data_IF_458549603218
#
_entry.id   IF_458549603218
#
_cell.length_a   1.000
_cell.length_b   1.000
_cell.length_c   1.000
_cell.angle_alpha   90.00
_cell.angle_beta   90.00
_cell.angle_gamma   90.00
#
_symmetry.space_group_name_H-M   'P 1'
#
loop_
_entity.id
_entity.type
_entity.pdbx_description
1 polymer ?
#
# COMPACT_ATOMS: atom_id res chain seq x y z
N UNK A 1 8.99 -5.38 -16.56
CA UNK A 1 8.00 -6.18 -16.12
C UNK A 1 7.40 -7.22 -17.07
N UNK A 2 7.12 -6.45 -18.27
CA UNK A 2 5.75 -6.85 -19.13
C UNK A 2 6.23 -7.93 -20.25
N UNK A 3 7.88 -7.36 -20.57
CA UNK A 3 8.46 -8.32 -21.38
C UNK A 3 8.67 -9.54 -20.96
N UNK A 4 9.07 -9.55 -19.62
CA UNK A 4 9.34 -10.91 -18.96
C UNK A 4 8.34 -11.45 -18.70
N UNK A 5 7.21 -11.06 -17.86
CA UNK A 5 5.94 -11.63 -17.66
C UNK A 5 5.24 -12.53 -18.83
N UNK A 6 5.49 -11.82 -20.21
CA UNK A 6 4.87 -12.45 -21.66
C UNK A 6 6.01 -13.57 -21.41
N UNK A 7 7.07 -13.11 -21.79
CA UNK A 7 8.36 -14.42 -22.49
C UNK A 7 8.52 -15.47 -21.57
N UNK A 8 8.12 -15.21 -20.09
CA UNK A 8 8.23 -16.14 -19.05
C UNK A 8 7.00 -17.20 -19.45
N UNK A 9 5.87 -16.72 -19.70
CA UNK A 9 4.55 -17.42 -19.82
C UNK A 9 4.42 -18.09 -20.58
N UNK A 10 5.21 -18.02 -22.22
CA UNK A 10 5.28 -18.64 -23.43
C UNK A 10 6.59 -19.51 -23.33
N UNK A 11 7.16 -19.89 -22.18
CA UNK A 11 7.98 -20.99 -22.10
C UNK A 11 7.12 -21.61 -20.46
N UNK A 12 5.70 -21.91 -20.37
CA UNK A 12 5.25 -22.16 -19.32
C UNK A 12 5.68 -21.91 -17.64
N UNK A 13 6.80 -20.82 -17.60
CA UNK A 13 6.61 -20.24 -16.36
C UNK A 13 6.17 -19.55 -15.95
N UNK A 14 5.63 -20.23 -15.04
CA UNK A 14 4.12 -19.32 -13.78
C UNK A 14 5.08 -18.27 -13.19
N UNK A 15 4.81 -17.04 -14.00
CA UNK A 15 4.88 -15.53 -13.52
C UNK A 15 3.99 -14.54 -13.21
N UNK A 16 4.08 -13.70 -12.26
CA UNK A 16 3.10 -12.44 -12.04
C UNK A 16 3.59 -11.23 -12.17
N UNK A 17 3.01 -10.11 -12.08
CA UNK A 17 3.34 -9.04 -11.73
C UNK A 17 2.64 -8.29 -10.24
N UNK A 18 3.78 -7.54 -9.84
CA UNK A 18 3.16 -7.30 -8.67
C UNK A 18 3.70 -5.78 -8.03
N UNK A 19 3.09 -5.04 -7.44
CA UNK A 19 3.40 -3.46 -7.10
C UNK A 19 3.28 -3.05 -5.58
N UNK A 20 3.10 -1.91 -5.56
CA UNK A 20 3.06 -1.26 -4.58
C UNK A 20 2.58 0.29 -5.30
N UNK A 21 1.43 0.35 -4.41
CA UNK A 21 0.82 1.48 -4.84
C UNK A 21 1.59 2.79 -4.65
N UNK A 22 2.07 3.64 -3.40
CA UNK A 22 3.01 4.25 -3.37
C UNK A 22 3.96 3.79 -2.04
N UNK A 23 5.34 3.86 -2.38
CA UNK A 23 6.22 3.75 -0.96
C UNK A 23 6.38 5.51 -0.65
N UNK A 24 6.31 5.61 1.16
CA UNK A 24 6.31 6.33 1.49
C UNK A 24 8.21 7.19 1.70
N UNK A 25 9.01 6.10 1.84
CA UNK A 25 10.33 6.62 2.10
C UNK A 25 10.28 7.19 0.31
N UNK A 26 10.31 6.52 -0.37
CA UNK A 26 11.00 6.46 -2.08
C UNK A 26 10.20 7.11 -2.87
N UNK A 27 8.91 7.54 -2.39
CA UNK A 27 7.80 8.33 -2.91
C UNK A 27 7.15 8.40 -4.64
N UNK A 28 7.47 7.11 -4.55
CA UNK A 28 7.01 6.67 -6.23
C UNK A 28 6.48 5.57 -6.18
N UNK A 29 5.71 4.96 -6.95
CA UNK A 29 4.79 3.29 -6.96
C UNK A 29 6.11 2.59 -7.55
N UNK A 30 6.19 1.32 -7.95
CA UNK A 30 6.79 0.38 -8.12
C UNK A 30 6.11 -0.93 -8.40
N UNK A 31 7.03 -1.84 -9.67
CA UNK A 31 6.22 -3.09 -10.12
C UNK A 31 7.43 -3.84 -10.28
N UNK A 32 7.53 -5.23 -9.91
CA UNK A 32 8.44 -6.16 -9.91
C UNK A 32 7.68 -7.33 -10.36
N UNK A 33 8.48 -8.60 -10.56
CA UNK A 33 8.05 -9.60 -11.01
C UNK A 33 8.37 -10.65 -10.27
N UNK A 34 7.53 -11.71 -9.60
CA UNK A 34 6.98 -12.85 -9.19
C UNK A 34 6.88 -14.39 -9.80
N UNK A 35 7.76 -15.15 -9.49
CA UNK A 35 7.95 -16.38 -9.63
C UNK A 35 7.18 -17.48 -8.74
N UNK A 36 6.30 -18.00 -9.26
CA UNK A 36 5.82 -19.51 -8.30
C UNK A 36 6.75 -20.34 -8.66
N UNK A 37 7.44 -20.78 -7.84
CA UNK A 37 8.27 -21.94 -7.82
C UNK A 37 7.47 -23.59 -7.53
N UNK A 38 7.83 -24.41 -7.83
CA UNK A 38 7.42 -25.73 -7.52
C UNK A 38 6.64 -26.26 -6.09
N UNK A 39 7.06 -25.36 -4.93
CA UNK A 39 6.33 -25.53 -3.39
C UNK A 39 5.22 -24.94 -3.60
N UNK A 40 4.62 -24.03 -4.64
CA UNK A 40 3.92 -22.70 -4.50
C UNK A 40 3.92 -21.78 -3.99
N UNK A 41 5.31 -21.02 -3.48
CA UNK A 41 5.60 -20.58 -3.17
C UNK A 41 6.18 -19.15 -4.31
N UNK A 42 5.69 -18.20 -3.53
CA UNK A 42 6.07 -16.54 -4.59
C UNK A 42 7.40 -16.15 -4.42
N UNK A 43 7.88 -16.11 -5.40
CA UNK A 43 9.87 -15.48 -5.26
C UNK A 43 9.82 -13.81 -6.04
N UNK A 44 10.14 -12.72 -5.69
CA UNK A 44 10.13 -11.79 -5.72
C UNK A 44 11.83 -11.94 -7.20
N UNK A 45 11.61 -11.14 -8.04
CA UNK A 45 12.28 -10.86 -8.88
C UNK A 45 12.57 -9.72 -9.79
N UNK A 46 13.23 -8.95 -9.97
CA UNK A 46 13.29 -7.94 -11.16
C UNK A 46 14.65 -8.41 -12.10
N UNK A 47 14.40 -8.24 -13.53
CA UNK A 47 15.15 -8.44 -13.74
C UNK A 47 16.25 -7.60 -14.79
N UNK A 48 17.33 -8.07 -14.35
CA UNK A 48 18.88 -7.39 -14.29
C UNK A 48 19.16 -6.56 -13.27
N UNK A 49 18.72 -6.72 -11.93
CA UNK A 49 18.80 -6.23 -10.74
C UNK A 49 18.90 -7.67 -9.34
N UNK A 50 17.69 -8.19 -9.42
CA UNK A 50 17.53 -9.03 -8.32
C UNK A 50 17.00 -10.18 -9.27
N UNK A 51 17.83 -11.44 -8.54
CA UNK A 51 17.68 -12.57 -9.25
C UNK A 51 16.95 -13.74 -8.18
N UNK A 52 15.68 -14.35 -9.03
CA UNK A 52 14.98 -15.25 -8.03
C UNK A 52 16.00 -16.54 -7.10
N UNK A 53 15.54 -15.83 -5.63
CA UNK A 53 16.29 -17.06 -4.86
C UNK A 53 15.09 -17.43 -4.00
N UNK A 54 15.58 -18.52 -3.86
CA UNK A 54 14.34 -19.56 -2.71
C UNK A 54 14.64 -19.31 -1.37
N UNK A 55 16.18 -19.16 -0.88
CA UNK A 55 16.11 -19.41 0.24
C UNK A 55 16.77 -18.07 0.60
N UNK A 56 15.99 -16.53 0.30
CA UNK A 56 15.33 -15.26 0.96
C UNK A 56 14.57 -14.72 0.67
N UNK A 57 14.01 -14.43 0.94
CA UNK A 57 12.88 -13.35 0.70
C UNK A 57 13.40 -11.63 0.52
N UNK A 58 13.89 -11.92 -0.59
CA UNK A 58 14.44 -10.34 -1.48
C UNK A 58 13.67 -9.51 -1.30
N UNK A 59 14.06 -8.86 -0.48
CA UNK A 59 12.95 -7.66 -0.86
C UNK A 59 14.29 -6.58 -1.40
N UNK A 60 13.43 -5.51 -1.84
CA UNK A 60 14.35 -4.37 -2.44
C UNK A 60 14.56 -3.27 -1.73
N UNK A 61 14.58 -3.38 -0.56
CA UNK A 61 14.29 -3.02 0.74
C UNK A 61 13.55 -1.56 0.21
N UNK A 62 12.13 -1.27 0.00
CA UNK A 62 11.53 0.16 -0.41
C UNK A 62 10.63 -0.79 0.44
N UNK A 63 9.83 0.05 1.06
CA UNK A 63 8.78 0.63 2.28
C UNK A 63 7.63 0.57 1.07
N UNK A 64 6.93 -0.24 1.19
CA UNK A 64 5.77 -0.73 0.30
C UNK A 64 4.22 -0.35 0.87
N UNK A 65 4.21 -0.74 2.08
CA UNK A 65 3.02 0.16 3.02
C UNK A 65 2.06 -1.54 2.55
N UNK A 66 1.54 -1.69 1.60
CA UNK A 66 0.81 -2.42 1.02
C UNK A 66 1.55 -3.23 -0.25
N UNK A 67 1.42 -4.74 -0.63
CA UNK A 67 1.83 -4.92 -1.62
C UNK A 67 0.40 -5.83 -2.69
N UNK A 68 0.43 -5.69 -3.85
CA UNK A 68 -0.84 -6.00 -4.79
C UNK A 68 -0.38 -6.80 -5.70
N UNK A 69 -0.94 -7.91 -6.25
CA UNK A 69 -0.81 -8.83 -7.52
C UNK A 69 -1.67 -8.29 -8.11
N UNK A 70 -1.42 -8.23 -9.92
CA UNK A 70 -2.38 -8.51 -11.34
C UNK A 70 -2.85 -9.42 -11.14
N UNK A 71 -4.21 -10.03 -11.32
CA UNK A 71 -4.65 -11.35 -11.33
C UNK A 71 -5.41 -11.52 -12.86
N UNK A 72 -5.53 -12.34 -12.96
CA UNK A 72 -6.12 -12.84 -14.46
C UNK A 72 -7.83 -13.08 -14.03
N UNK A 73 -8.03 -13.51 -13.08
CA UNK A 73 -9.06 -13.93 -12.37
C UNK A 73 -9.55 -12.86 -11.95
N UNK A 74 -11.37 -12.88 -12.09
CA UNK A 74 -11.70 -11.47 -10.60
C UNK A 74 -11.58 -12.01 -9.39
N UNK A 75 -11.15 -11.31 -8.72
CA UNK A 75 -11.33 -11.43 -7.07
C UNK A 75 -12.76 -11.07 -6.27
N UNK A 76 -13.38 -12.44 -5.63
CA UNK A 76 -14.72 -12.46 -5.41
C UNK A 76 -15.08 -11.31 -4.84
N UNK A 77 -14.05 -11.10 -3.47
CA UNK A 77 -14.14 -9.77 -2.40
C UNK A 77 -13.69 -8.59 -2.87
N UNK A 78 -13.40 -8.50 -4.30
CA UNK A 78 -13.21 -6.96 -4.81
C UNK A 78 -14.46 -6.66 -5.31
N UNK A 79 -15.62 -7.85 -6.00
CA UNK A 79 -16.68 -8.37 -6.95
C UNK A 79 -17.65 -7.91 -6.19
N UNK A 80 -17.48 -8.20 -5.00
CA UNK A 80 -19.04 -8.00 -3.74
C UNK A 80 -18.87 -6.39 -3.78
N UNK A 81 -17.85 -5.80 -3.26
CA UNK A 81 -17.65 -4.42 -3.72
C UNK A 81 -18.12 -3.68 -4.38
N UNK A 82 -17.99 -4.06 -5.53
CA UNK A 82 -18.36 -3.78 -7.18
C UNK A 82 -20.04 -3.93 -7.28
N UNK A 83 -20.54 -4.50 -6.55
CA UNK A 83 -22.27 -4.63 -6.66
C UNK A 83 -22.70 -3.42 -5.68
N UNK A 84 -22.04 -3.00 -5.01
CA UNK A 84 -22.18 -1.76 -4.19
C UNK A 84 -22.03 -0.33 -4.78
N UNK A 85 -23.68 0.38 -5.50
CA UNK A 85 -23.30 1.30 -6.05
C UNK A 85 -23.07 3.01 -5.15
N UNK A 86 -22.19 2.52 -4.01
CA UNK A 86 -21.79 3.74 -3.56
C UNK A 86 -20.39 4.68 -4.71
N UNK A 87 -20.89 5.37 -4.81
CA UNK A 87 -20.13 6.38 -5.38
C UNK A 87 -18.76 6.98 -5.10
N UNK A 88 -18.61 6.94 -3.40
CA UNK A 88 -17.72 6.93 -2.91
C UNK A 88 -16.70 6.01 -2.69
N UNK A 89 -16.54 5.01 -3.18
CA UNK A 89 -14.97 4.29 -3.13
C UNK A 89 -14.30 4.81 -4.51
N UNK A 90 -13.20 4.95 -4.19
CA UNK A 90 -12.05 5.29 -5.12
C UNK A 90 -11.88 4.07 -6.27
N UNK A 91 -11.51 4.70 -7.60
CA UNK A 91 -11.16 3.69 -8.63
C UNK A 91 -10.58 2.72 -8.28
N UNK A 92 -9.22 2.50 -7.39
CA UNK A 92 -8.37 1.94 -7.21
C UNK A 92 -8.72 0.00 -6.48
N UNK A 93 -9.71 1.05 -5.54
CA UNK A 93 -10.34 -0.74 -4.38
C UNK A 93 -11.72 -1.10 -5.41
N UNK A 94 -11.79 -1.00 -6.73
CA UNK A 94 -12.82 -1.26 -7.52
C UNK A 94 -12.42 -2.20 -8.40
N UNK A 95 -10.79 -2.11 -8.18
CA UNK A 95 -10.28 -3.18 -9.46
C UNK A 95 -10.41 -4.68 -9.00
N UNK A 96 -11.34 -5.59 -9.56
CA UNK A 96 -11.55 -6.97 -8.86
C UNK A 96 -10.23 -8.20 -9.50
N UNK A 97 -9.13 -7.20 -10.47
CA UNK A 97 -8.37 -8.00 -10.58
C UNK A 97 -7.28 -7.84 -10.52
N UNK A 98 -7.40 -7.20 -9.16
CA UNK A 98 -5.76 -6.77 -7.92
C UNK A 98 -5.99 -7.94 -6.86
N UNK A 99 -4.82 -8.51 -5.90
CA UNK A 99 -5.03 -9.19 -5.01
C UNK A 99 -4.03 -8.67 -4.07
N UNK A 100 -4.92 -8.61 -2.84
CA UNK A 100 -3.35 -8.39 -2.19
C UNK A 100 -2.67 -9.46 -1.52
N UNK A 101 -1.26 -9.24 -1.51
CA UNK A 101 -0.32 -10.38 -1.07
C UNK A 101 0.77 -9.93 -0.05
N UNK A 102 0.35 -8.47 0.33
CA UNK A 102 1.17 -8.02 1.89
C UNK A 102 1.84 -9.46 2.43
N UNK A 103 0.63 -10.57 3.56
CA UNK A 103 1.17 -11.52 3.87
C UNK A 103 2.28 -12.14 3.58
N UNK A 104 2.32 -12.13 1.75
CA UNK A 104 4.22 -12.91 1.51
C UNK A 104 5.30 -12.44 2.07
N UNK A 105 5.19 -11.17 2.34
CA UNK A 105 6.43 -10.13 2.72
C UNK A 105 6.27 -9.94 4.14
N UNK A 106 5.33 -9.68 4.70
CA UNK A 106 5.63 -9.46 6.32
C UNK A 106 4.55 -10.56 7.34
N UNK A 107 4.29 -11.75 6.67
CA UNK A 107 3.32 -12.39 7.00
C UNK A 107 1.60 -11.92 6.99
N UNK A 108 1.21 -12.51 8.18
CA UNK A 108 -0.36 -12.06 8.24
C UNK A 108 -0.25 -11.68 9.43
N UNK A 109 -1.42 -10.56 9.73
CA UNK A 109 -1.27 -9.54 10.69
C UNK A 109 -2.66 -9.18 10.79
N UNK A 110 -2.65 -8.67 12.23
CA UNK A 110 -4.73 -7.88 12.26
C UNK A 110 -4.26 -6.41 13.25
N UNK A 111 -4.34 -5.41 12.85
CA UNK A 111 -4.39 -4.22 13.10
C UNK A 111 -5.72 -3.76 13.55
N UNK A 112 -6.24 -3.53 14.44
CA UNK A 112 -7.68 -2.15 14.68
C UNK A 112 -6.78 -1.54 15.64
N UNK A 113 -7.48 -0.41 14.86
CA UNK A 113 -7.73 1.06 15.72
C UNK A 113 -8.61 2.00 15.55
N UNK A 114 -8.77 2.81 16.51
CA UNK A 114 -10.03 3.99 17.07
C UNK A 114 -10.13 4.61 15.30
N UNK A 115 -11.64 5.14 15.24
CA UNK A 115 -11.49 6.37 14.64
C UNK A 115 -12.45 7.49 15.11
N UNK A 116 -12.31 8.56 14.86
CA UNK A 116 -13.27 9.65 15.42
C UNK A 116 -14.36 9.70 14.37
N UNK A 117 -14.31 9.53 12.90
CA UNK A 117 -15.55 9.92 12.03
C UNK A 117 -15.93 8.44 12.01
N UNK A 118 -17.23 8.11 12.17
CA UNK A 118 -18.17 6.99 11.50
C UNK A 118 -18.32 7.22 10.15
N UNK A 119 -17.89 6.73 9.70
CA UNK A 119 -17.89 6.11 8.07
C UNK A 119 -17.86 4.55 7.71
N UNK A 120 -18.84 4.40 7.07
CA UNK A 120 -19.01 2.43 6.20
C UNK A 120 -17.37 2.75 5.82
N UNK A 121 -16.93 2.89 4.74
CA UNK A 121 -15.72 3.02 4.48
C UNK A 121 -14.27 3.84 4.55
N UNK A 122 -13.67 3.03 5.37
CA UNK A 122 -12.25 3.57 5.94
C UNK A 122 -11.07 3.15 5.13
N UNK A 123 -10.45 3.83 5.04
CA UNK A 123 -9.15 3.83 4.07
C UNK A 123 -7.87 4.22 4.83
N UNK A 124 -6.56 3.15 4.84
CA UNK A 124 -5.89 2.93 5.29
C UNK A 124 -4.51 3.91 4.15
N UNK A 125 -3.79 5.58 4.74
CA UNK A 125 -3.57 5.93 3.70
C UNK A 125 -1.63 6.00 4.46
N UNK A 126 -0.78 5.96 3.10
CA UNK A 126 0.36 6.17 3.44
C UNK A 126 0.56 7.71 3.28
N UNK A 127 2.18 8.29 3.57
CA UNK A 127 2.51 9.82 3.58
C UNK A 127 3.01 9.72 2.20
N UNK A 128 2.71 11.16 1.59
CA UNK A 128 3.33 11.47 0.74
C UNK A 128 3.40 13.40 0.49
N UNK A 129 4.19 13.85 -0.24
CA UNK A 129 4.50 15.22 0.66
C UNK A 129 3.30 16.64 0.24
N UNK A 130 2.50 15.95 -0.81
CA UNK A 130 1.39 16.66 -0.61
C UNK A 130 -0.08 16.38 -0.33
N UNK A 131 -0.14 14.74 0.77
CA UNK A 131 -1.12 14.70 1.13
C UNK A 131 -0.87 12.78 1.99
N UNK A 132 -2.17 11.93 1.66
CA UNK A 132 -1.97 10.94 2.02
C UNK A 132 -2.79 10.45 0.59
N UNK A 133 -1.73 9.18 0.31
CA UNK A 133 -2.29 8.02 -0.78
C UNK A 133 -3.07 6.84 0.17
N UNK A 134 -4.54 5.94 -0.54
CA UNK A 134 -4.83 5.54 0.00
C UNK A 134 -4.63 4.26 -0.24
N UNK A 135 -3.81 2.99 0.52
CA UNK A 135 -3.30 1.72 -0.33
C UNK A 135 -4.24 0.63 0.07
N UNK A 136 -5.27 0.58 1.20
CA UNK A 136 -5.66 -0.48 2.03
C UNK A 136 -7.62 0.18 1.71
N UNK A 137 -8.41 -0.63 2.18
CA UNK A 137 -9.29 -0.04 2.54
C UNK A 137 -10.38 -1.19 3.51
N UNK A 138 -11.24 -0.88 4.65
CA UNK A 138 -11.63 -1.74 5.34
C UNK A 138 -13.21 -0.98 5.60
N UNK A 139 -13.98 -1.88 6.41
CA UNK A 139 -15.42 -1.42 6.58
C UNK A 139 -15.22 -1.21 8.36
N UNK A 140 -15.65 -0.06 8.70
CA UNK A 140 -15.68 0.20 9.72
C UNK A 140 -16.71 -0.95 10.74
N UNK A 141 -16.11 -0.86 12.36
CA UNK A 141 -17.36 -1.38 13.42
C UNK A 141 -17.08 -0.72 14.44
N UNK A 142 -18.39 0.18 14.54
CA UNK A 142 -18.67 1.49 15.08
C UNK A 142 -17.74 2.39 15.16
N UNK A 143 -16.64 2.68 16.25
CA UNK A 143 -15.84 3.48 16.54
C UNK A 143 -14.14 3.54 16.16
N UNK A 144 -14.78 1.62 15.61
CA UNK A 144 -12.94 1.39 15.48
C UNK A 144 -12.93 0.66 13.90
N UNK A 145 -11.90 0.51 13.25
CA UNK A 145 -11.53 -0.32 11.95
C UNK A 145 -10.47 -1.25 11.99
N UNK A 146 -10.45 -2.38 11.52
CA UNK A 146 -9.57 -3.25 11.12
C UNK A 146 -8.99 -3.62 10.13
N UNK A 147 -7.53 -3.23 9.95
CA UNK A 147 -6.91 -3.75 8.64
C UNK A 147 -6.08 -4.83 8.60
N UNK A 148 -5.94 -5.53 7.80
CA UNK A 148 -5.09 -6.68 7.57
C UNK A 148 -3.55 -6.80 6.63
N UNK A 149 -2.68 -7.63 7.38
CA UNK A 149 -1.70 -7.41 6.92
C UNK A 149 -0.98 -6.07 6.35
N UNK A 150 -0.29 -5.42 7.41
CA UNK A 150 0.61 -4.06 7.11
C UNK A 150 1.60 -4.23 7.19
N UNK A 151 2.62 -3.98 6.58
CA UNK A 151 4.26 -3.88 6.62
C UNK A 151 4.15 -3.21 8.17
N UNK A 152 5.23 -3.60 9.01
CA UNK A 152 5.84 -3.15 10.29
C UNK A 152 6.98 -1.88 9.75
N UNK A 153 6.71 -0.68 10.63
CA UNK A 153 7.64 0.20 11.01
C UNK A 153 7.21 1.08 9.62
N UNK A 154 6.01 2.28 9.96
CA UNK A 154 5.07 3.00 8.80
C UNK A 154 4.42 3.65 9.34
N UNK A 155 4.21 4.54 9.02
CA UNK A 155 3.66 5.72 9.53
C UNK A 155 2.11 5.14 8.56
N UNK A 156 0.91 5.02 9.11
CA UNK A 156 -0.30 5.20 8.44
C UNK A 156 -1.31 6.30 8.82
N UNK A 157 -2.40 6.32 8.07
CA UNK A 157 -3.33 7.39 8.75
C UNK A 157 -4.37 6.42 7.99
N UNK A 158 -5.81 6.92 9.05
CA UNK A 158 -7.09 6.32 8.55
C UNK A 158 -7.80 7.75 8.07
N UNK A 159 -8.79 7.44 6.93
CA UNK A 159 -8.64 7.95 5.82
C UNK A 159 -10.19 7.79 5.48
N UNK A 160 -11.25 9.27 5.50
CA UNK A 160 -12.62 9.43 4.48
C UNK A 160 -12.71 9.77 3.32
N UNK A 161 -13.53 9.58 2.18
CA UNK A 161 -13.09 9.68 1.11
C UNK A 161 -14.97 10.82 1.05
N UNK A 162 -15.03 12.14 0.76
CA UNK A 162 -16.42 12.38 0.57
C UNK A 162 -16.66 12.70 -0.76
N UNK A 163 -16.05 11.83 -1.54
CA UNK A 163 -16.48 11.54 -2.75
C UNK A 163 -15.39 12.79 -3.81
N UNK A 164 -14.47 13.70 -3.08
CA UNK A 164 -14.01 14.42 -3.61
C UNK A 164 -12.44 14.66 -3.60
N UNK A 165 -12.25 14.45 -2.13
CA UNK A 165 -10.93 14.24 -1.72
C UNK A 165 -10.79 13.20 -0.17
N UNK A 166 -9.59 13.29 0.32
CA UNK A 166 -8.87 12.04 1.12
C UNK A 166 -9.53 12.58 3.13
N UNK A 167 -10.00 12.73 3.70
CA UNK A 167 -9.94 13.33 5.02
C UNK A 167 -9.63 12.60 6.33
N UNK A 168 -8.77 13.06 7.09
CA UNK A 168 -8.21 12.19 7.82
C UNK A 168 -9.62 11.68 8.80
N UNK A 169 -9.30 10.26 9.36
CA UNK A 169 -10.63 10.22 9.92
C UNK A 169 -10.20 9.86 11.35
N UNK A 170 -8.94 9.67 11.87
CA UNK A 170 -8.39 9.67 13.09
C UNK A 170 -6.93 10.43 13.49
N UNK A 171 -6.27 9.91 14.27
CA UNK A 171 -5.04 10.05 14.68
C UNK A 171 -4.22 9.17 13.47
N UNK A 172 -2.77 9.68 13.27
CA UNK A 172 -1.61 8.61 12.57
C UNK A 172 -1.70 8.01 13.44
N UNK A 173 -0.90 6.70 12.81
CA UNK A 173 -0.31 5.50 14.11
C UNK A 173 1.02 5.13 12.93
N UNK A 174 1.66 4.47 13.90
CA UNK A 174 2.77 3.60 13.51
C UNK A 174 2.60 2.36 13.87
N UNK A 175 2.69 0.98 13.01
CA UNK A 175 2.38 0.17 13.20
C UNK A 175 4.16 -0.59 13.73
N UNK A 176 3.87 -0.99 14.50
CA UNK A 176 4.94 -2.07 14.82
C UNK A 176 5.31 -3.23 16.17
N UNK A 177 5.76 -3.72 16.12
CA UNK A 177 5.64 -5.07 17.15
C UNK A 177 3.95 -5.79 17.42
N UNK A 178 3.57 -5.91 16.25
CA UNK A 178 2.11 -6.41 16.57
C UNK A 178 1.13 -5.27 16.85
N UNK A 179 1.14 -4.02 17.03
CA UNK A 179 0.48 -3.04 17.46
C UNK A 179 0.48 -1.75 16.82
N UNK A 180 -0.66 -1.31 16.38
CA UNK A 180 -0.94 0.07 16.67
C UNK A 180 -0.29 1.14 17.47
N UNK A 181 0.56 1.83 17.35
CA UNK A 181 1.16 2.95 18.06
C UNK A 181 0.35 4.22 17.81
N UNK A 182 -0.68 4.92 18.57
CA UNK A 182 -1.29 6.39 17.98
C UNK A 182 -0.10 7.39 18.15
N UNK A 183 -0.30 8.38 17.35
CA UNK A 183 0.47 9.65 16.87
C UNK A 183 -0.46 10.83 17.35
N UNK A 184 -0.79 10.63 18.83
CA UNK A 184 -1.33 11.84 19.26
C UNK A 184 -0.65 12.87 19.85
N UNK A 185 -1.12 13.80 19.20
CA UNK A 185 -0.70 15.43 19.59
C UNK A 185 -0.72 15.79 21.08
N UNK A 186 0.69 16.30 21.51
CA UNK A 186 0.98 16.55 22.94
C UNK A 186 0.69 18.29 23.29
N UNK A 187 -1.08 18.32 23.42
CA UNK A 187 -1.43 19.40 23.38
C UNK A 187 -0.69 20.60 24.89
N UNK A 188 -0.34 19.75 25.88
CA UNK A 188 0.48 20.40 27.02
C UNK A 188 1.53 20.94 26.86
N UNK A 189 2.06 20.59 26.36
CA UNK A 189 3.81 20.59 26.07
C UNK A 189 3.90 21.03 24.55
N UNK A 190 4.24 22.30 24.12
CA UNK A 190 3.69 22.48 22.34
C UNK A 190 5.00 23.87 22.29
N UNK A 191 5.99 22.73 21.63
CA UNK A 191 6.94 23.17 21.03
C UNK A 191 6.87 24.19 19.70
N UNK A 192 7.46 25.47 19.63
CA UNK A 192 7.10 26.27 18.33
C UNK A 192 8.52 25.21 16.94
N UNK A 193 8.15 24.89 16.63
CA UNK A 193 9.15 24.06 15.15
C UNK A 193 8.82 25.09 13.93
N UNK A 194 10.37 25.73 13.70
CA UNK A 194 10.81 26.53 12.84
C UNK A 194 10.97 25.56 11.30
N UNK A 195 10.28 24.91 10.68
CA UNK A 195 10.45 24.12 9.31
C UNK A 195 11.24 25.59 8.68
N UNK A 196 12.58 25.14 8.25
CA UNK A 196 13.30 25.61 7.40
C UNK A 196 13.41 24.61 5.77
N UNK A 197 12.75 25.14 4.68
CA UNK A 197 12.95 24.51 3.52
C UNK A 197 13.94 25.06 2.81
N UNK A 198 15.14 24.56 2.10
CA UNK A 198 15.99 24.77 1.24
C UNK A 198 15.40 24.82 0.10
N UNK A 199 14.74 25.26 -1.04
CA UNK A 199 13.97 24.73 -2.48
C UNK A 199 15.51 25.26 -3.15
N UNK A 200 16.13 23.39 -3.40
CA UNK A 200 17.28 23.55 -4.74
C UNK A 200 16.45 23.76 -6.00
N UNK A 201 16.13 25.38 -6.48
CA UNK A 201 15.90 25.37 -7.99
C UNK A 201 16.80 24.81 -8.72
N UNK A 202 16.46 23.48 -9.22
CA UNK A 202 17.56 23.08 -10.07
C UNK A 202 17.12 23.89 -11.47
N UNK A 203 18.31 24.55 -11.96
CA UNK A 203 18.14 24.76 -13.23
C UNK A 203 17.13 24.40 -14.04
N UNK A 204 15.84 24.79 -15.03
CA UNK A 204 15.09 23.82 -15.76
C UNK A 204 16.45 24.09 -16.71
N UNK A 205 16.97 23.20 -17.55
CA UNK A 205 17.53 22.96 -18.84
C UNK A 205 16.63 23.15 -19.97
N UNK A 206 15.90 24.42 -20.20
CA UNK A 206 15.89 24.83 -21.48
C UNK A 206 16.60 24.29 -22.62
N UNK A 207 16.96 24.43 -23.30
CA UNK A 207 18.13 24.26 -24.41
C UNK A 207 18.19 22.89 -25.35
N UNK A 208 17.30 22.06 -25.73
CA UNK A 208 17.89 21.43 -26.86
C UNK A 208 16.93 21.07 -27.96
#
# INVERSE_FOLDING_TARGET
CDITLYAMRACGIPVATEFFRYSPEYQHYHTWNTLRDTTGRFILFEPGKIDPTRDKITTDNRKKGKAYRYCFGEQKSTALLLNVKDIGIPKFFRNSYIRDVTANYFGENEVTVPIQKEERYIYLGVFRPNGWIPVDMAISNGDKVTFHNLEPNIIYQTLIFDGKQLHPAGYSFIFRNGKAELLEPDRINREEAVLKRKMSIKPTISEW
#
